data_IF_191975901946
#
_entry.id   IF_191975901946
#
_cell.length_a   1.000
_cell.length_b   1.000
_cell.length_c   1.000
_cell.angle_alpha   90.00
_cell.angle_beta   90.00
_cell.angle_gamma   90.00
#
_symmetry.space_group_name_H-M   'P 1'
#
loop_
_entity.id
_entity.type
_entity.pdbx_description
1 polymer ?
#
# COMPACT_ATOMS: atom_id res chain seq x y z
N UNK A 1 -1.89 15.70 -16.25
CA UNK A 1 -2.17 15.67 -15.18
C UNK A 1 -1.49 14.43 -14.76
N UNK A 2 0.18 14.59 -14.12
CA UNK A 2 0.39 13.10 -13.38
C UNK A 2 -0.55 12.83 -12.11
N UNK A 3 -0.97 11.02 -12.65
CA UNK A 3 -1.77 10.95 -11.03
C UNK A 3 -0.64 10.41 -10.54
N UNK A 4 -0.71 11.26 -9.35
CA UNK A 4 -0.20 10.87 -8.03
C UNK A 4 -0.65 9.73 -7.42
N UNK A 5 0.04 8.76 -7.70
CA UNK A 5 0.42 7.09 -7.39
C UNK A 5 0.98 7.20 -6.16
N UNK A 6 0.40 6.95 -4.81
CA UNK A 6 0.82 7.67 -3.18
C UNK A 6 1.98 6.34 -3.27
N UNK A 7 3.46 6.70 -2.94
CA UNK A 7 4.40 5.31 -2.92
C UNK A 7 4.13 4.76 -1.98
N UNK A 8 4.80 3.38 -1.68
CA UNK A 8 5.17 2.47 -0.92
C UNK A 8 5.18 2.98 0.34
N UNK A 9 6.17 3.84 0.79
CA UNK A 9 6.22 4.30 1.85
C UNK A 9 5.40 5.26 2.81
N UNK A 10 4.72 5.88 1.83
CA UNK A 10 3.10 6.71 2.25
C UNK A 10 1.99 5.60 2.18
N UNK A 11 1.98 4.54 1.76
CA UNK A 11 0.67 3.39 2.00
C UNK A 11 0.79 3.32 3.37
N UNK A 12 2.61 2.66 3.90
CA UNK A 12 2.42 2.12 5.01
C UNK A 12 2.50 3.45 6.23
N UNK A 13 2.59 4.50 5.81
CA UNK A 13 2.31 5.37 7.15
C UNK A 13 0.69 5.58 7.02
N UNK A 14 0.11 5.26 5.90
CA UNK A 14 -1.61 5.40 6.04
C UNK A 14 -2.24 4.17 6.52
N UNK A 15 -1.42 3.03 6.71
CA UNK A 15 -1.74 1.84 7.35
C UNK A 15 -1.49 2.09 8.80
N UNK A 16 -0.39 2.49 9.11
CA UNK A 16 0.13 2.87 10.63
C UNK A 16 -1.03 3.87 11.14
N UNK A 17 -1.51 5.36 10.76
CA UNK A 17 -2.52 5.62 10.93
C UNK A 17 -3.87 5.29 11.18
N UNK A 18 -4.08 4.20 10.19
CA UNK A 18 -5.29 3.31 10.53
C UNK A 18 -5.32 2.73 11.69
N UNK A 19 -4.37 1.97 11.72
CA UNK A 19 -3.91 1.01 12.83
C UNK A 19 -4.08 1.93 14.21
N UNK A 20 -3.42 2.97 14.21
CA UNK A 20 -3.90 3.65 15.34
C UNK A 20 -5.14 4.29 15.45
N UNK A 21 -6.12 4.43 14.52
CA UNK A 21 -7.12 5.06 14.78
C UNK A 21 -8.12 3.89 14.93
N UNK A 22 -7.36 2.72 15.16
CA UNK A 22 -8.39 1.66 15.31
C UNK A 22 -8.49 1.29 16.84
N UNK A 23 -7.17 1.65 17.15
CA UNK A 23 -6.45 1.36 18.74
C UNK A 23 -7.43 2.29 19.50
N UNK A 24 -8.30 3.54 19.15
CA UNK A 24 -8.88 4.82 20.36
C UNK A 24 -9.74 4.15 21.10
N UNK A 25 -9.78 4.35 22.42
CA UNK A 25 -11.01 3.86 22.78
C UNK A 25 -12.39 4.33 22.86
N UNK A 26 -12.06 5.20 22.25
CA UNK A 26 -13.67 6.03 21.70
C UNK A 26 -14.35 5.42 20.15
N UNK A 27 -13.48 4.50 19.25
CA UNK A 27 -13.25 3.96 18.27
C UNK A 27 -14.73 3.24 18.27
N UNK A 28 -15.93 3.32 17.69
CA UNK A 28 -17.32 2.63 17.15
C UNK A 28 -16.60 1.70 16.41
N UNK A 29 -17.71 0.59 16.79
CA UNK A 29 -17.29 -0.82 16.22
C UNK A 29 -17.56 -0.65 14.85
N UNK A 30 -19.00 -0.02 14.31
CA UNK A 30 -18.73 0.44 12.73
C UNK A 30 -17.68 1.34 12.27
N UNK A 31 -17.26 2.58 12.91
CA UNK A 31 -15.52 2.84 12.23
C UNK A 31 -14.60 2.13 12.42
N UNK A 32 -14.78 1.26 13.23
CA UNK A 32 -13.78 0.35 13.12
C UNK A 32 -13.83 -0.94 11.55
N UNK A 33 -15.33 -1.64 11.31
CA UNK A 33 -15.74 -2.16 10.57
C UNK A 33 -15.05 -1.22 9.04
N UNK A 34 -15.13 0.07 8.58
CA UNK A 34 -14.54 0.53 8.11
C UNK A 34 -13.13 0.98 7.76
N UNK A 35 -12.67 1.71 8.49
CA UNK A 35 -11.37 1.31 9.12
C UNK A 35 -10.52 0.03 8.66
N UNK A 36 -10.72 -0.89 8.68
CA UNK A 36 -10.59 -2.58 8.87
C UNK A 36 -10.45 -2.42 7.27
N UNK A 37 -11.55 -2.30 6.38
CA UNK A 37 -11.85 -2.23 4.84
C UNK A 37 -10.88 -1.64 4.29
N UNK A 38 -10.77 -0.43 4.96
CA UNK A 38 -9.83 0.83 3.85
C UNK A 38 -8.53 0.17 4.72
N UNK A 39 -8.03 -0.48 5.38
CA UNK A 39 -6.59 -0.89 5.65
C UNK A 39 -6.74 -2.03 4.76
N UNK A 40 -7.30 -2.99 3.88
CA UNK A 40 -7.07 -3.86 3.08
C UNK A 40 -7.10 -4.01 2.03
N UNK A 41 -7.84 -2.54 1.72
CA UNK A 41 -7.65 -2.20 0.35
C UNK A 41 -6.27 -1.70 -0.17
N UNK A 42 -5.58 -0.62 0.99
CA UNK A 42 -4.55 -0.04 0.88
C UNK A 42 -3.51 -1.15 1.22
N UNK A 43 -3.70 -2.20 2.01
CA UNK A 43 -2.70 -3.55 1.93
C UNK A 43 -2.62 -3.91 -0.05
N UNK A 44 -3.76 -4.15 0.14
CA UNK A 44 -3.70 -4.75 -1.80
C UNK A 44 -2.97 -3.82 -2.83
N UNK A 45 -3.08 -2.67 -2.86
CA UNK A 45 -2.59 -2.00 -3.51
C UNK A 45 -1.05 -1.65 -3.41
N UNK A 46 -1.08 -1.61 -1.99
CA UNK A 46 0.66 -1.81 -1.82
C UNK A 46 1.70 -2.59 -2.18
N UNK A 47 0.46 -4.28 -2.38
CA UNK A 47 1.32 -5.31 -2.88
C UNK A 47 1.00 -5.42 -4.65
N UNK A 48 0.28 -4.68 -4.96
CA UNK A 48 0.51 -4.78 -6.76
C UNK A 48 1.14 -3.60 -6.80
N UNK A 49 1.57 -2.68 -6.49
CA UNK A 49 2.39 -1.80 -6.36
C UNK A 49 3.96 -2.16 -6.39
N UNK A 50 4.33 -2.95 -5.38
CA UNK A 50 5.64 -3.97 -5.18
C UNK A 50 5.61 -4.97 -5.98
N UNK A 51 4.94 -5.89 -6.63
CA UNK A 51 4.52 -6.49 -7.76
C UNK A 51 5.19 -5.78 -9.10
N UNK A 52 4.69 -4.63 -9.54
CA UNK A 52 4.93 -4.24 -10.34
C UNK A 52 6.69 -3.65 -10.67
N UNK A 53 6.94 -3.35 -9.19
CA UNK A 53 8.73 -2.76 -9.06
C UNK A 53 9.58 -3.90 -9.11
N UNK A 54 9.04 -5.28 -8.75
CA UNK A 54 9.78 -6.82 -8.83
C UNK A 54 9.71 -6.90 -10.77
N UNK A 55 8.66 -6.84 -11.05
CA UNK A 55 8.83 -6.94 -12.43
C UNK A 55 9.91 -5.95 -13.05
N UNK A 56 9.48 -4.85 -13.24
CA UNK A 56 10.64 -3.71 -13.32
C UNK A 56 11.85 -4.23 -13.72
N UNK A 57 12.07 -4.81 -11.70
CA UNK A 57 13.57 -4.94 -11.78
C UNK A 57 14.02 -6.16 -12.72
N UNK A 58 13.30 -7.24 -12.32
CA UNK A 58 13.85 -8.32 -13.64
C UNK A 58 13.81 -8.26 -14.83
N UNK A 59 12.79 -6.91 -15.35
CA UNK A 59 13.08 -6.76 -17.10
C UNK A 59 14.03 -5.93 -17.01
N UNK A 60 14.53 -5.42 -16.46
CA UNK A 60 15.96 -4.69 -15.98
C UNK A 60 17.21 -5.46 -16.23
N UNK A 61 17.51 -6.22 -15.15
CA UNK A 61 18.00 -7.46 -14.84
C UNK A 61 18.32 -8.22 -16.23
N UNK A 62 16.99 -8.97 -17.06
CA UNK A 62 17.19 -10.07 -18.40
C UNK A 62 17.39 -9.11 -19.18
N UNK A 63 17.14 -7.58 -19.46
CA UNK A 63 18.20 -6.66 -20.80
C UNK A 63 19.59 -6.51 -20.42
N UNK A 64 19.84 -6.77 -19.24
CA UNK A 64 21.71 -6.50 -18.99
C UNK A 64 22.35 -7.92 -19.60
N UNK A 65 21.93 -8.82 -18.98
CA UNK A 65 21.89 -10.41 -19.49
C UNK A 65 22.55 -10.59 -20.94
N UNK A 66 21.89 -9.94 -21.85
CA UNK A 66 21.80 -9.80 -23.45
C UNK A 66 22.76 -9.12 -24.11
N UNK A 67 23.44 -8.12 -22.94
CA UNK A 67 24.71 -6.87 -23.37
C UNK A 67 25.65 -7.77 -23.56
#
# INVERSE_FOLDING_TARGET
MSENKKSVEESFNEIESIIAEMQKEDVTLDRSFELYNQGLTLIKECNEKLDSMEKQIKIIEEGNING
#
